data_IF_200326561216
#
_entry.id   IF_200326561216
#
_cell.length_a   1.000
_cell.length_b   1.000
_cell.length_c   1.000
_cell.angle_alpha   90.00
_cell.angle_beta   90.00
_cell.angle_gamma   90.00
#
_symmetry.space_group_name_H-M   'P 1'
#
loop_
_entity.id
_entity.type
_entity.pdbx_description
1 polymer ?
#
# COMPACT_ATOMS: atom_id res chain seq x y z
N UNK A 1 31.57 6.53 55.98
CA UNK A 1 31.04 5.49 55.66
C UNK A 1 29.32 5.98 54.88
N UNK A 2 28.95 7.52 55.17
CA UNK A 2 27.39 7.72 54.62
C UNK A 2 27.88 7.66 53.41
N UNK A 3 28.85 8.67 52.47
CA UNK A 3 29.62 9.30 50.98
C UNK A 3 29.50 7.96 50.33
N UNK A 4 30.05 6.61 50.94
CA UNK A 4 30.34 5.85 50.40
C UNK A 4 28.92 5.05 49.72
N UNK A 5 28.23 4.93 50.35
CA UNK A 5 26.85 4.38 50.22
C UNK A 5 26.25 5.41 49.21
N UNK A 6 26.40 6.81 49.42
CA UNK A 6 25.67 7.33 48.03
C UNK A 6 26.30 6.82 46.97
N UNK A 7 27.63 7.21 46.96
CA UNK A 7 28.51 6.77 45.63
C UNK A 7 27.88 5.20 45.32
N UNK A 8 28.00 4.26 45.97
CA UNK A 8 26.97 2.86 45.54
C UNK A 8 25.84 3.25 44.61
N UNK A 9 24.62 3.64 45.35
CA UNK A 9 23.40 4.41 45.13
C UNK A 9 23.44 4.80 43.88
N UNK A 10 24.17 5.84 43.74
CA UNK A 10 24.16 6.57 42.45
C UNK A 10 24.87 5.40 41.12
N UNK A 11 25.68 4.78 41.83
CA UNK A 11 26.34 3.82 40.52
C UNK A 11 25.20 2.84 40.23
N UNK A 12 24.49 2.64 40.93
CA UNK A 12 23.35 1.48 41.03
C UNK A 12 22.17 2.00 39.55
N UNK A 13 22.41 2.93 40.16
CA UNK A 13 20.82 4.02 40.03
C UNK A 13 21.44 4.33 37.90
N UNK A 14 22.76 4.52 37.95
CA UNK A 14 23.17 4.70 36.67
C UNK A 14 23.00 3.24 35.77
N UNK A 15 23.48 2.37 36.19
CA UNK A 15 23.10 0.64 35.64
C UNK A 15 21.60 0.58 35.18
N UNK A 16 20.78 1.04 36.10
CA UNK A 16 19.01 0.75 35.64
C UNK A 16 19.10 2.10 35.20
N UNK A 17 18.91 2.95 34.67
CA UNK A 17 18.94 3.73 33.74
C UNK A 17 19.85 3.32 32.30
N UNK A 18 20.48 2.95 32.55
CA UNK A 18 21.20 2.39 31.31
C UNK A 18 20.94 1.06 30.38
N UNK A 19 20.41 0.02 31.55
CA UNK A 19 19.75 -0.92 31.75
C UNK A 19 18.42 -0.42 30.71
N UNK A 20 17.52 0.26 30.77
CA UNK A 20 16.14 0.76 30.50
C UNK A 20 15.96 1.25 29.53
N UNK A 21 17.56 2.25 28.86
CA UNK A 21 17.79 2.89 27.83
C UNK A 21 17.97 1.84 26.33
N UNK A 22 18.87 0.71 26.64
CA UNK A 22 19.31 -0.27 26.15
C UNK A 22 18.09 -0.80 25.74
N UNK A 23 17.03 -1.50 26.71
CA UNK A 23 15.58 -2.05 26.72
C UNK A 23 15.06 -1.39 25.56
N UNK A 24 14.87 0.13 25.26
CA UNK A 24 14.09 0.81 24.70
C UNK A 24 14.57 0.72 22.98
N UNK A 25 16.02 0.65 23.26
CA UNK A 25 16.32 0.72 21.78
C UNK A 25 16.39 -0.74 21.15
N UNK A 26 16.72 -1.56 22.16
CA UNK A 26 15.99 -3.28 21.44
C UNK A 26 14.79 -3.38 21.43
N UNK A 27 14.04 -2.35 21.41
CA UNK A 27 12.68 -2.91 21.45
C UNK A 27 12.17 -1.72 20.12
N UNK A 28 12.99 -0.79 19.62
CA UNK A 28 12.93 0.10 18.53
C UNK A 28 13.43 -0.70 17.43
N UNK A 29 14.31 -1.27 17.75
CA UNK A 29 15.25 -2.15 17.03
C UNK A 29 14.62 -3.46 16.09
N UNK A 30 13.58 -3.94 17.16
CA UNK A 30 12.64 -5.29 17.15
C UNK A 30 11.42 -4.86 16.07
N UNK A 31 11.11 -3.92 16.73
CA UNK A 31 9.96 -3.32 16.12
C UNK A 31 10.14 -3.20 14.35
N UNK A 32 10.92 -1.82 14.13
CA UNK A 32 11.42 -1.54 13.16
C UNK A 32 12.01 -2.67 12.06
N UNK A 33 12.85 -4.19 12.76
CA UNK A 33 13.04 -5.65 11.71
C UNK A 33 11.58 -6.30 11.21
N UNK A 34 10.91 -6.05 12.30
CA UNK A 34 9.29 -6.93 12.55
C UNK A 34 8.79 -6.09 11.21
N UNK A 35 8.29 -4.49 10.93
CA UNK A 35 7.35 -3.80 9.98
C UNK A 35 8.45 -3.57 8.49
N UNK A 36 9.89 -4.46 8.55
CA UNK A 36 10.61 -3.83 7.52
C UNK A 36 11.03 -5.44 6.45
N UNK A 37 9.80 -6.90 7.63
CA UNK A 37 9.80 -7.87 7.04
C UNK A 37 9.37 -7.70 5.01
N UNK A 38 9.98 -8.01 4.41
CA UNK A 38 8.97 -7.58 3.25
C UNK A 38 7.75 -8.98 3.16
N UNK A 39 6.95 -8.79 2.55
CA UNK A 39 5.92 -9.62 2.48
C UNK A 39 5.89 -10.68 1.66
N UNK A 40 5.44 -11.45 1.62
CA UNK A 40 5.23 -12.97 1.47
C UNK A 40 5.22 -12.45 -0.20
N UNK A 41 5.50 -12.76 -1.33
CA UNK A 41 5.10 -12.18 -3.44
C UNK A 41 3.89 -12.74 -3.15
N UNK A 42 2.67 -12.04 -3.71
CA UNK A 42 1.82 -13.00 -4.00
C UNK A 42 1.78 -13.68 -4.87
N UNK A 43 1.43 -15.13 -5.28
CA UNK A 43 1.66 -15.93 -6.14
C UNK A 43 0.69 -16.03 -7.11
N UNK A 44 0.77 -14.48 -8.45
CA UNK A 44 -0.34 -14.85 -9.44
C UNK A 44 -1.15 -16.05 -9.25
N UNK A 45 -2.17 -16.35 -9.76
CA UNK A 45 -3.38 -17.01 -10.28
C UNK A 45 -3.21 -17.08 -11.82
N UNK A 46 -3.57 -18.69 -11.93
CA UNK A 46 -2.68 -18.83 -13.47
C UNK A 46 -3.96 -18.32 -14.72
N UNK A 47 -4.81 -17.81 -14.08
CA UNK A 47 -6.33 -17.02 -14.83
C UNK A 47 -6.05 -15.59 -14.79
N UNK A 48 -4.97 -15.05 -14.16
CA UNK A 48 -4.84 -13.61 -14.07
C UNK A 48 -4.02 -13.42 -15.62
N UNK A 49 -3.98 -12.20 -16.43
CA UNK A 49 -3.30 -11.52 -17.23
C UNK A 49 -1.90 -12.02 -17.35
N UNK A 50 -0.86 -11.88 -18.06
CA UNK A 50 1.02 -11.52 -17.56
C UNK A 50 0.61 -10.32 -17.17
N UNK A 51 -0.02 -9.37 -18.12
CA UNK A 51 -0.12 -7.85 -17.80
C UNK A 51 -0.25 -7.33 -16.68
N UNK A 52 -1.45 -7.82 -16.08
CA UNK A 52 -1.85 -7.58 -14.81
C UNK A 52 -0.75 -7.24 -13.73
N UNK A 53 -0.94 -6.37 -12.97
CA UNK A 53 0.23 -6.12 -11.71
C UNK A 53 -0.29 -6.08 -10.84
N UNK A 54 0.34 -6.84 -9.41
CA UNK A 54 0.03 -6.63 -7.73
C UNK A 54 -0.47 -5.04 -7.10
N UNK A 55 -1.81 -4.80 -7.12
CA UNK A 55 -1.96 -3.69 -6.50
C UNK A 55 -2.60 -4.15 -5.08
N UNK A 56 -1.67 -4.12 -4.18
CA UNK A 56 -1.79 -4.66 -2.58
C UNK A 56 -1.05 -4.20 -1.68
N UNK A 57 -0.98 -4.37 -0.50
CA UNK A 57 -0.22 -4.67 0.57
C UNK A 57 0.50 -5.83 1.22
N UNK A 58 0.19 -5.84 2.46
CA UNK A 58 0.80 -7.68 2.89
C UNK A 58 -0.34 -8.26 3.26
N UNK A 59 -1.58 -7.03 3.42
CA UNK A 59 -2.95 -7.11 4.02
C UNK A 59 -3.97 -7.59 2.86
N UNK A 60 -3.29 -7.71 1.61
CA UNK A 60 -4.18 -8.72 0.93
C UNK A 60 -4.13 -6.98 0.13
N UNK A 61 -5.13 -7.75 -1.28
CA UNK A 61 -4.78 -6.69 -3.15
C UNK A 61 -5.73 -7.08 -4.04
N UNK A 62 -5.24 -6.32 -5.27
CA UNK A 62 -5.94 -7.33 -6.36
C UNK A 62 -5.32 -7.15 -7.34
N UNK A 63 -5.28 -8.18 -8.69
CA UNK A 63 -4.03 -7.83 -9.43
C UNK A 63 -5.01 -6.46 -10.88
N UNK A 64 -4.43 -6.06 -11.25
CA UNK A 64 -4.77 -4.85 -12.30
C UNK A 64 -3.88 -4.69 -13.24
N UNK A 65 -4.96 -4.81 -14.48
CA UNK A 65 -4.53 -4.73 -15.95
C UNK A 65 -4.89 -3.17 -16.38
N UNK A 66 -3.74 -2.68 -17.05
CA UNK A 66 -3.90 -1.46 -17.97
C UNK A 66 -4.73 -2.01 -19.22
N UNK A 67 -6.08 -1.76 -19.80
CA UNK A 67 -6.21 -2.70 -20.88
C UNK A 67 -6.50 -1.63 -21.97
N UNK A 68 -6.32 0.14 -22.04
CA UNK A 68 -6.45 0.98 -22.76
C UNK A 68 -6.27 1.79 -22.02
N UNK A 69 -5.79 2.78 -22.56
CA UNK A 69 -5.87 4.70 -22.48
C UNK A 69 -6.30 5.47 -23.42
N UNK A 70 -7.29 6.12 -23.24
CA UNK A 70 -8.42 7.28 -24.32
C UNK A 70 -8.14 8.62 -23.90
N UNK A 71 -8.86 9.42 -24.42
CA UNK A 71 -8.54 10.72 -24.19
C UNK A 71 -8.89 11.14 -22.88
N UNK A 72 -10.38 10.73 -22.60
CA UNK A 72 -10.81 11.22 -21.42
C UNK A 72 -10.87 10.04 -20.24
N UNK A 73 -10.69 8.73 -20.78
CA UNK A 73 -11.16 7.65 -19.89
C UNK A 73 -9.91 6.72 -20.12
N UNK A 74 -9.61 5.84 -18.74
CA UNK A 74 -8.47 4.98 -19.22
C UNK A 74 -9.60 3.63 -18.67
N UNK A 75 -9.01 2.27 -19.55
CA UNK A 75 -9.74 1.00 -18.64
C UNK A 75 -8.81 0.40 -18.28
N UNK A 76 -9.46 -0.31 -17.08
CA UNK A 76 -8.83 -1.07 -16.48
C UNK A 76 -9.71 -2.33 -16.08
N UNK A 77 -8.89 -3.72 -16.02
CA UNK A 77 -9.51 -5.02 -15.13
C UNK A 77 -8.84 -5.34 -14.18
N UNK A 78 -9.63 -5.72 -12.84
CA UNK A 78 -9.18 -5.73 -11.77
C UNK A 78 -10.20 -7.74 -11.61
N UNK A 79 -8.87 -8.11 -10.94
CA UNK A 79 -9.02 -9.66 -10.72
C UNK A 79 -8.47 -9.91 -9.02
N UNK A 80 -9.72 -10.80 -8.73
CA UNK A 80 -9.07 -11.49 -7.64
C UNK A 80 -8.42 -12.06 -6.97
N UNK A 81 -7.08 -11.72 -5.93
CA UNK A 81 -5.98 -11.81 -5.88
C UNK A 81 -6.12 -13.50 -5.23
N UNK A 82 -6.67 -14.59 -4.73
CA UNK A 82 -6.81 -16.01 -4.33
C UNK A 82 -7.09 -16.99 -5.78
N UNK A 83 -8.12 -16.49 -6.35
CA UNK A 83 -8.89 -17.38 -7.28
C UNK A 83 -8.18 -16.65 -8.78
N UNK A 84 -7.80 -15.34 -9.12
CA UNK A 84 -7.56 -14.41 -10.06
C UNK A 84 -8.68 -14.08 -10.99
N UNK A 85 -10.03 -14.91 -10.73
CA UNK A 85 -11.35 -14.58 -11.26
C UNK A 85 -11.79 -12.82 -11.53
N UNK A 86 -12.09 -12.55 -12.58
CA UNK A 86 -12.33 -11.19 -13.03
C UNK A 86 -13.70 -10.50 -12.21
N UNK A 87 -13.57 -9.27 -11.31
CA UNK A 87 -14.32 -8.49 -10.61
C UNK A 87 -14.88 -7.39 -11.15
N UNK A 88 -14.20 -6.61 -11.81
CA UNK A 88 -14.48 -5.07 -12.41
C UNK A 88 -13.55 -5.43 -13.79
N UNK A 89 -14.33 -4.80 -15.00
CA UNK A 89 -14.20 -4.15 -16.45
C UNK A 89 -14.69 -2.89 -16.69
N UNK A 90 -14.31 -2.04 -16.42
CA UNK A 90 -14.47 -0.94 -16.78
C UNK A 90 -13.55 0.49 -17.11
N UNK A 91 -14.39 1.13 -17.32
CA UNK A 91 -13.76 2.71 -17.85
C UNK A 91 -13.68 3.71 -16.49
N UNK A 92 -12.75 4.15 -16.14
CA UNK A 92 -12.37 4.95 -14.66
C UNK A 92 -11.83 6.49 -15.81
N UNK A 93 -12.65 7.08 -15.08
CA UNK A 93 -12.60 8.52 -14.70
C UNK A 93 -11.49 9.29 -14.22
N UNK A 94 -10.92 10.57 -14.24
CA UNK A 94 -10.22 11.42 -13.46
C UNK A 94 -10.69 12.22 -12.31
N UNK A 95 -10.74 12.20 -10.93
CA UNK A 95 -11.53 12.76 -10.35
C UNK A 95 -10.49 13.68 -9.70
N UNK A 96 -10.57 15.22 -9.32
CA UNK A 96 -9.71 15.88 -8.77
C UNK A 96 -7.75 15.78 -8.66
N UNK A 97 -8.00 15.42 -10.17
CA UNK A 97 -6.95 15.30 -10.62
C UNK A 97 -6.38 16.65 -11.50
N UNK A 98 -5.51 17.83 -11.35
CA UNK A 98 -5.29 18.64 -11.96
C UNK A 98 -4.01 19.15 -12.67
N UNK A 99 -3.39 17.92 -12.96
CA UNK A 99 -2.61 17.89 -13.65
C UNK A 99 -2.09 16.18 -14.46
N UNK A 100 -2.42 15.20 -12.96
CA UNK A 100 -2.09 14.07 -13.25
C UNK A 100 -2.00 12.93 -14.60
N UNK A 101 -2.04 13.01 -15.32
CA UNK A 101 -2.03 11.69 -16.56
C UNK A 101 -1.42 10.34 -16.62
N UNK A 102 -2.17 9.61 -16.39
CA UNK A 102 -1.66 8.50 -16.37
C UNK A 102 -1.32 7.83 -17.99
N UNK A 103 -0.29 7.43 -18.27
CA UNK A 103 0.57 6.80 -19.83
C UNK A 103 1.05 4.78 -19.15
N UNK A 104 0.83 4.48 -20.14
CA UNK A 104 1.41 2.91 -20.22
C UNK A 104 2.72 2.82 -18.98
N UNK A 105 3.90 3.49 -19.52
CA UNK A 105 5.45 3.76 -18.79
C UNK A 105 4.92 4.16 -17.38
N UNK A 106 3.65 4.66 -16.54
CA UNK A 106 3.70 5.51 -15.50
C UNK A 106 2.68 4.78 -14.65
N UNK A 107 1.63 4.50 -14.89
CA UNK A 107 0.37 4.05 -14.20
C UNK A 107 0.54 2.96 -12.85
N UNK A 108 1.74 2.22 -13.60
CA UNK A 108 2.12 1.18 -12.61
C UNK A 108 2.75 1.50 -10.90
N UNK A 109 3.58 3.00 -11.51
CA UNK A 109 3.77 3.95 -10.08
C UNK A 109 2.62 4.35 -9.50
N UNK A 110 1.99 4.91 -10.34
CA UNK A 110 0.90 5.83 -9.20
C UNK A 110 -0.56 5.00 -9.23
N UNK A 111 -1.12 4.43 -9.25
CA UNK A 111 -2.25 3.77 -9.17
C UNK A 111 -2.40 2.33 -7.62
N UNK A 112 -3.27 2.55 -6.94
CA UNK A 112 -2.86 1.56 -5.82
C UNK A 112 -4.92 0.90 -5.76
N UNK A 113 -4.93 0.06 -5.09
CA UNK A 113 -6.22 -0.34 -4.91
C UNK A 113 -6.59 -0.30 -3.77
N UNK A 114 -7.51 0.56 -2.95
CA UNK A 114 -8.06 0.25 -1.63
C UNK A 114 -9.54 0.64 -1.74
N UNK A 115 -10.35 0.05 -0.51
CA UNK A 115 -11.58 -0.09 -0.42
C UNK A 115 -12.64 -0.18 -1.71
N UNK A 116 -12.23 -0.83 -2.48
CA UNK A 116 -13.12 -1.20 -3.69
C UNK A 116 -13.14 0.10 -4.48
N UNK A 117 -11.84 0.60 -4.57
CA UNK A 117 -11.99 1.65 -5.80
C UNK A 117 -10.32 1.49 -6.23
N UNK A 118 -9.99 1.95 -7.53
CA UNK A 118 -8.82 2.38 -7.79
C UNK A 118 -7.70 3.76 -7.69
N UNK A 119 -7.17 3.89 -6.20
CA UNK A 119 -6.89 5.29 -5.86
C UNK A 119 -6.05 5.52 -7.06
N UNK A 120 -5.66 6.93 -7.53
CA UNK A 120 -4.53 7.20 -7.81
C UNK A 120 -3.62 7.91 -6.44
N UNK A 121 -2.69 6.99 -6.22
CA UNK A 121 -1.46 8.00 -4.84
C UNK A 121 -0.57 8.62 -6.30
N UNK A 122 -0.83 10.07 -6.53
CA UNK A 122 0.50 10.99 -6.53
C UNK A 122 1.11 10.99 -5.41
N UNK A 123 2.62 10.90 -5.64
CA UNK A 123 3.60 11.05 -4.47
C UNK A 123 4.04 12.75 -4.31
N UNK A 124 3.24 13.66 -4.83
CA UNK A 124 3.35 14.63 -4.99
C UNK A 124 2.32 16.23 -4.83
N UNK A 125 1.18 14.70 -3.95
CA UNK A 125 -0.15 15.86 -3.51
C UNK A 125 0.27 16.30 -2.32
N UNK A 126 0.47 18.04 -2.17
CA UNK A 126 0.65 18.50 -0.50
C UNK A 126 -0.35 19.13 -0.17
N UNK A 127 -1.94 18.96 -1.18
CA UNK A 127 -3.10 19.37 -0.71
C UNK A 127 -4.33 18.71 -0.85
N UNK A 128 -4.52 18.26 0.32
CA UNK A 128 -5.90 17.00 0.92
C UNK A 128 -6.55 16.44 -0.40
N UNK A 129 -6.61 17.06 -1.93
CA UNK A 129 -7.60 16.67 -2.84
C UNK A 129 -7.15 15.40 -3.22
N UNK A 130 -7.49 14.27 -2.48
CA UNK A 130 -6.89 13.13 -3.11
C UNK A 130 -7.32 12.91 -4.97
N UNK A 131 -6.34 12.53 -5.69
CA UNK A 131 -6.74 12.02 -7.03
C UNK A 131 -7.23 10.56 -7.11
N UNK A 132 -8.13 10.66 -8.13
CA UNK A 132 -8.87 9.11 -7.80
C UNK A 132 -9.44 8.54 -9.42
N UNK A 133 -9.30 7.50 -9.48
CA UNK A 133 -10.05 6.66 -10.70
C UNK A 133 -11.21 5.65 -10.20
N UNK A 134 -12.71 6.85 -10.83
CA UNK A 134 -13.97 6.43 -10.73
C UNK A 134 -14.09 5.70 -11.67
N UNK A 135 -15.24 4.25 -11.47
CA UNK A 135 -15.44 3.44 -12.34
C UNK A 135 -16.63 4.00 -13.14
N UNK A 136 -16.53 4.22 -14.15
CA UNK A 136 -18.26 4.61 -15.11
C UNK A 136 -19.09 3.31 -15.22
N UNK A 137 -20.09 3.62 -14.79
CA UNK A 137 -21.27 2.64 -15.10
C UNK A 137 -21.98 2.71 -16.40
N UNK A 138 -22.52 2.30 -17.04
CA UNK A 138 -22.54 0.98 -16.91
C UNK A 138 -21.06 -0.07 -17.36
N UNK A 139 -20.62 -1.32 -16.38
CA UNK A 139 -19.41 -1.26 -16.81
C UNK A 139 -19.59 -2.52 -17.29
N UNK A 140 -18.08 -2.78 -18.57
CA UNK A 140 -18.06 -3.91 -19.27
C UNK A 140 -18.42 -5.52 -18.26
N UNK A 141 -17.56 -5.08 -17.18
CA UNK A 141 -17.80 -6.78 -15.93
C UNK A 141 -17.98 -6.24 -15.00
N UNK A 142 -19.18 -6.42 -14.26
CA UNK A 142 -19.07 -6.00 -12.88
C UNK A 142 -19.35 -7.52 -12.14
N UNK A 143 -18.86 -8.36 -10.71
CA UNK A 143 -19.36 -9.05 -10.54
C UNK A 143 -20.34 -9.38 -9.74
N UNK A 144 -21.29 -9.70 -9.56
CA UNK A 144 -22.33 -9.71 -8.83
C UNK A 144 -22.07 -10.19 -7.16
N UNK A 145 -22.46 -9.28 -6.15
CA UNK A 145 -23.03 -9.57 -4.94
C UNK A 145 -23.80 -10.28 -4.68
N UNK A 146 -24.00 -11.90 -4.57
CA UNK A 146 -24.82 -12.66 -3.84
C UNK A 146 -25.24 -12.17 -2.56
#
# INVERSE_FOLDING_TARGET
MQKLRLKIIKIKLLYFFAGIIIAIICAILFFNWKFKQPCEEWKKPVNVPISAVWKGGCDGGNWVELVDIKTDTIRFRIYRDWNGDLILDADFVYQNCNDLRLTEANWNEYVSYFDNALEIYSKFQSDSSYCRLIPVYPAYYEEKVE
#
